data_IF_434862941841
#
_entry.id   IF_434862941841
#
_cell.length_a   1.000
_cell.length_b   1.000
_cell.length_c   1.000
_cell.angle_alpha   90.00
_cell.angle_beta   90.00
_cell.angle_gamma   90.00
#
_symmetry.space_group_name_H-M   'P 1'
#
loop_
_entity.id
_entity.type
_entity.pdbx_description
1 polymer ?
#
# COMPACT_ATOMS: atom_id res chain seq x y z
N UNK A 1 0.20 -16.29 -7.27
CA UNK A 1 0.33 -15.01 -7.73
C UNK A 1 0.10 -14.31 -6.37
N UNK A 2 0.65 -13.57 -6.16
CA UNK A 2 0.50 -12.61 -4.47
C UNK A 2 0.06 -10.74 -4.95
N UNK A 3 -1.16 -11.62 -4.32
CA UNK A 3 -2.23 -9.86 -4.25
C UNK A 3 -1.46 -9.25 -3.35
N UNK A 4 -1.28 -7.62 -4.15
CA UNK A 4 -1.12 -6.51 -3.07
C UNK A 4 -1.80 -5.94 -3.04
N UNK A 5 -2.39 -5.19 -1.80
CA UNK A 5 -2.81 -4.11 -1.90
C UNK A 5 -2.31 -3.19 -1.06
N UNK A 6 -2.88 -1.87 -1.72
CA UNK A 6 -2.06 -0.69 -0.96
C UNK A 6 -3.14 0.57 -0.58
N UNK A 7 -3.28 0.86 0.70
CA UNK A 7 -3.80 1.65 1.42
C UNK A 7 -2.98 3.03 1.66
N UNK A 8 -3.99 4.16 1.27
CA UNK A 8 -3.84 5.35 0.99
C UNK A 8 -4.64 6.25 1.57
N UNK A 9 -4.80 7.73 1.20
CA UNK A 9 -5.42 8.93 1.39
C UNK A 9 -5.19 10.08 0.78
N UNK A 10 -6.34 10.86 0.37
CA UNK A 10 -5.55 12.31 0.05
C UNK A 10 -4.91 12.97 0.88
N UNK A 11 -3.91 13.72 -0.03
CA UNK A 11 -3.07 14.35 0.97
C UNK A 11 -1.51 13.62 1.52
N UNK A 12 -1.97 12.36 1.61
CA UNK A 12 -0.84 11.35 2.35
C UNK A 12 0.82 11.47 1.35
N UNK A 13 1.87 12.33 2.17
CA UNK A 13 2.54 12.27 1.41
C UNK A 13 3.78 11.29 1.32
N UNK A 14 3.82 10.29 1.50
CA UNK A 14 4.73 9.36 1.81
C UNK A 14 3.33 8.09 0.78
N UNK A 15 2.70 8.31 0.62
CA UNK A 15 1.69 7.61 -0.51
C UNK A 15 2.57 7.53 -1.71
N UNK A 16 2.48 8.45 -2.23
CA UNK A 16 2.80 9.03 -3.64
C UNK A 16 3.67 7.75 -4.20
N UNK A 17 5.41 7.75 -2.96
CA UNK A 17 6.39 6.63 -3.39
C UNK A 17 6.42 5.43 -3.29
N UNK A 18 5.10 5.15 -2.38
CA UNK A 18 4.79 3.98 -2.39
C UNK A 18 4.37 2.96 -3.45
N UNK A 19 3.22 4.11 -4.03
CA UNK A 19 2.22 3.44 -4.69
C UNK A 19 3.44 3.64 -5.89
N UNK A 20 4.32 4.53 -6.34
CA UNK A 20 5.19 4.06 -7.28
C UNK A 20 6.24 2.75 -6.92
N UNK A 21 6.46 2.78 -5.85
CA UNK A 21 6.99 1.39 -5.84
C UNK A 21 6.55 0.01 -6.06
N UNK A 22 5.59 0.19 -5.85
CA UNK A 22 4.57 -1.40 -5.57
C UNK A 22 3.99 -1.05 -7.29
N UNK A 23 4.22 0.20 -7.95
CA UNK A 23 3.69 0.27 -9.74
C UNK A 23 5.06 -0.56 -10.02
N UNK A 24 6.09 -0.21 -10.10
CA UNK A 24 7.24 -0.67 -10.59
C UNK A 24 7.46 -2.69 -10.58
N UNK A 25 6.99 -2.77 -9.32
CA UNK A 25 7.09 -3.91 -9.29
C UNK A 25 6.01 -5.20 -10.03
N UNK A 26 4.70 -4.09 -9.77
CA UNK A 26 3.64 -4.91 -10.56
C UNK A 26 2.68 -4.44 -11.16
N UNK A 27 3.31 -3.19 -11.68
CA UNK A 27 2.78 -2.44 -13.03
C UNK A 27 1.62 -2.20 -12.26
N UNK A 28 0.17 -2.39 -13.01
CA UNK A 28 -1.22 -2.57 -12.82
C UNK A 28 -2.08 -3.25 -12.06
N UNK A 29 -0.68 -4.55 -11.72
CA UNK A 29 -1.78 -5.58 -11.19
C UNK A 29 -1.62 -5.62 -9.40
N UNK A 30 -2.29 -4.64 -8.74
CA UNK A 30 -2.12 -4.46 -7.52
C UNK A 30 -3.64 -3.63 -7.09
N UNK A 31 -4.32 -3.56 -5.97
CA UNK A 31 -5.31 -3.18 -5.50
C UNK A 31 -5.19 -1.97 -4.87
N UNK A 32 -5.24 -0.31 -5.23
CA UNK A 32 -5.44 1.00 -4.51
C UNK A 32 -6.67 1.56 -3.98
N UNK A 33 -6.49 1.24 -2.58
CA UNK A 33 -7.68 1.52 -1.75
C UNK A 33 -7.25 2.84 -1.19
N UNK A 34 -8.51 3.51 -1.19
CA UNK A 34 -8.64 5.01 -0.18
C UNK A 34 -9.67 4.84 0.82
N UNK A 35 -8.73 4.83 1.40
CA UNK A 35 -9.00 4.40 3.07
C UNK A 35 -10.44 5.85 3.64
N UNK A 36 -10.64 6.70 3.22
CA UNK A 36 -11.55 8.02 3.25
C UNK A 36 -12.68 7.96 2.76
N UNK A 37 -12.80 6.88 2.14
CA UNK A 37 -14.31 6.44 1.33
C UNK A 37 -14.80 5.60 2.62
N UNK A 38 -14.28 5.20 3.73
CA UNK A 38 -14.79 4.01 4.54
C UNK A 38 -14.79 4.59 5.79
N UNK A 39 -15.03 4.38 6.65
CA UNK A 39 -15.15 5.40 8.18
C UNK A 39 -14.24 4.25 8.75
N UNK A 40 -14.51 2.83 8.53
CA UNK A 40 -13.67 1.53 9.61
C UNK A 40 -12.10 1.52 9.18
N UNK A 41 -12.05 1.63 7.90
CA UNK A 41 -10.83 1.52 6.83
C UNK A 41 -9.58 2.65 7.52
N UNK A 42 -10.61 4.40 7.54
CA UNK A 42 -9.76 5.30 8.25
C UNK A 42 -9.41 5.19 9.52
N UNK A 43 -10.47 4.67 10.55
CA UNK A 43 -10.04 4.40 11.94
C UNK A 43 -8.70 2.92 11.93
N UNK A 44 -8.69 2.14 10.61
CA UNK A 44 -8.11 1.08 11.41
C UNK A 44 -6.60 1.48 10.56
N UNK A 45 -6.31 2.12 9.81
CA UNK A 45 -5.29 2.52 9.21
C UNK A 45 -4.78 4.14 8.81
N UNK A 46 -5.64 4.51 9.37
CA UNK A 46 -5.33 6.40 9.18
C UNK A 46 -3.75 6.33 9.60
N UNK A 47 -3.32 6.30 10.87
CA UNK A 47 -1.70 6.16 11.41
C UNK A 47 -0.77 5.65 10.72
N UNK A 48 -1.06 4.74 9.73
CA UNK A 48 -0.17 3.70 9.49
C UNK A 48 0.01 3.76 7.76
N UNK A 49 -0.90 4.44 7.27
CA UNK A 49 -0.64 4.94 5.65
C UNK A 49 0.33 5.47 5.36
N UNK A 50 1.09 4.61 4.01
CA UNK A 50 0.84 3.89 3.49
C UNK A 50 0.71 2.40 3.86
N UNK A 51 -0.28 1.76 3.61
CA UNK A 51 0.13 0.41 4.10
C UNK A 51 0.17 -1.04 3.02
N UNK A 52 0.99 -1.77 2.78
CA UNK A 52 1.13 -2.53 1.84
C UNK A 52 0.91 -3.77 2.43
N UNK A 53 -0.38 -4.79 2.16
CA UNK A 53 -0.51 -6.06 2.43
C UNK A 53 -0.87 -7.19 1.23
N UNK A 54 -0.04 -7.61 1.64
CA UNK A 54 0.87 -8.84 0.61
C UNK A 54 -0.17 -10.31 0.92
N UNK A 55 -1.29 -10.97 0.01
CA UNK A 55 -1.90 -11.97 0.37
C UNK A 55 -2.35 -11.87 1.89
N UNK A 56 -3.22 -10.66 2.13
CA UNK A 56 -3.67 -10.37 3.26
C UNK A 56 -3.04 -9.89 4.31
N UNK A 57 -1.46 -9.94 4.38
CA UNK A 57 -1.26 -9.68 5.69
C UNK A 57 -0.43 -8.44 5.33
N UNK A 58 -0.76 -7.48 6.54
CA UNK A 58 0.41 -6.01 6.61
C UNK A 58 1.96 -6.32 6.44
N UNK A 59 2.68 -6.10 5.36
CA UNK A 59 3.85 -6.31 5.08
C UNK A 59 5.03 -4.96 5.41
N UNK A 60 4.45 -3.94 4.82
CA UNK A 60 5.12 -2.53 5.00
C UNK A 60 3.99 -1.83 5.25
N UNK A 61 4.86 -0.26 6.10
CA UNK A 61 3.81 0.66 6.37
C UNK A 61 4.82 1.78 6.74
N UNK A 62 4.19 3.08 6.20
CA UNK A 62 4.67 4.74 5.86
C UNK A 62 6.08 4.32 4.48
N UNK A 63 6.77 3.39 4.58
CA UNK A 63 7.28 3.74 3.17
C UNK A 63 8.01 2.16 3.00
N UNK A 64 8.42 1.93 1.91
CA UNK A 64 8.52 0.74 0.72
C UNK A 64 9.91 1.10 -0.49
N UNK A 65 10.55 0.64 -0.29
CA UNK A 65 11.06 0.31 -1.72
C UNK A 65 10.74 -0.68 -2.48
N UNK A 66 10.76 -0.60 -3.74
CA UNK A 66 10.51 -1.94 -4.93
C UNK A 66 11.44 -2.98 -4.60
N UNK A 67 12.58 -2.80 -4.60
CA UNK A 67 13.78 -4.17 -4.06
C UNK A 67 13.45 -4.93 -3.29
N UNK A 68 12.80 -3.93 -1.71
CA UNK A 68 11.90 -4.65 -0.48
C UNK A 68 10.81 -5.48 -1.00
N UNK A 69 9.70 -4.91 -2.00
CA UNK A 69 8.77 -5.86 -2.22
C UNK A 69 9.37 -6.85 -3.13
N UNK A 70 10.05 -6.51 -3.96
CA UNK A 70 10.12 -7.66 -5.06
C UNK A 70 10.47 -9.19 -4.22
N UNK A 71 11.82 -8.82 -2.65
CA UNK A 71 12.37 -10.01 -1.77
C UNK A 71 11.31 -10.97 -1.28
N UNK A 72 10.22 -10.15 -0.95
CA UNK A 72 8.81 -10.61 -0.31
C UNK A 72 7.72 -11.33 -1.47
N UNK A 73 7.62 -11.06 -2.56
CA UNK A 73 6.99 -11.77 -3.97
C UNK A 73 8.02 -13.05 -4.21
#
# INVERSE_FOLDING_TARGET
>A
MARVVVYTAPGCHLCAPAVEAVRAVCGDAFVLVDISTDRELERAYRRRIPVVEVDGIERFRYELTADELRDIL
#
